data_IF_383943685889
#
_entry.id   IF_383943685889
#
_cell.length_a   1.000
_cell.length_b   1.000
_cell.length_c   1.000
_cell.angle_alpha   90.00
_cell.angle_beta   90.00
_cell.angle_gamma   90.00
#
_symmetry.space_group_name_H-M   'P 1'
#
loop_
_entity.id
_entity.type
_entity.pdbx_description
1 polymer ?
#
# COMPACT_ATOMS: atom_id res chain seq x y z
N UNK A 1 -10.70 -27.63 -21.45
CA UNK A 1 -11.12 -28.63 -20.53
C UNK A 1 -10.27 -28.66 -19.93
N UNK A 2 -10.01 -28.91 -18.30
CA UNK A 2 -10.71 -27.68 -17.76
C UNK A 2 -10.29 -27.59 -16.17
N UNK A 3 -9.71 -26.78 -15.37
CA UNK A 3 -9.18 -26.36 -13.88
C UNK A 3 -9.54 -25.08 -13.82
N UNK A 4 -10.76 -25.01 -14.04
CA UNK A 4 -11.44 -23.30 -14.03
C UNK A 4 -13.26 -23.82 -13.51
N UNK A 5 -12.81 -24.65 -12.10
CA UNK A 5 -14.10 -24.80 -11.28
C UNK A 5 -13.66 -25.26 -9.47
N UNK A 6 -14.14 -24.85 -8.80
CA UNK A 6 -13.64 -24.85 -7.48
C UNK A 6 -12.88 -23.43 -6.76
N UNK A 7 -13.70 -22.34 -7.33
CA UNK A 7 -14.51 -21.96 -5.97
C UNK A 7 -14.95 -20.89 -6.06
N UNK A 8 -15.93 -21.00 -6.62
CA UNK A 8 -17.11 -19.94 -6.67
C UNK A 8 -18.17 -20.08 -5.34
N UNK A 9 -18.47 -18.86 -4.71
CA UNK A 9 -19.78 -18.61 -4.20
C UNK A 9 -20.12 -18.76 -2.43
N UNK A 10 -20.17 -17.77 -2.21
CA UNK A 10 -21.33 -16.79 -1.09
C UNK A 10 -20.22 -16.11 0.15
N UNK A 11 -20.57 -14.97 0.30
CA UNK A 11 -21.66 -14.57 0.37
C UNK A 11 -22.03 -12.50 -0.03
N UNK A 12 -23.14 -12.45 -0.15
CA UNK A 12 -24.09 -11.54 -0.40
C UNK A 12 -24.84 -10.77 1.27
N UNK A 13 -24.14 -9.76 2.18
CA UNK A 13 -24.88 -9.59 2.71
C UNK A 13 -24.69 -8.21 3.81
N UNK A 14 -24.97 -6.89 3.30
CA UNK A 14 -25.29 -6.00 4.31
C UNK A 14 -24.66 -5.85 5.88
N UNK A 15 -24.35 -4.30 5.86
CA UNK A 15 -24.33 -3.45 7.05
C UNK A 15 -23.13 -3.72 7.73
N UNK A 16 -22.61 -2.67 8.65
CA UNK A 16 -22.10 -2.33 9.93
C UNK A 16 -21.88 -3.24 10.63
N UNK A 17 -20.42 -2.96 10.40
CA UNK A 17 -19.53 -2.74 11.69
C UNK A 17 -18.14 -2.55 11.18
N UNK A 18 -17.29 -2.09 12.21
CA UNK A 18 -15.51 -1.62 12.35
C UNK A 18 -15.18 -2.65 10.94
N UNK A 19 -14.40 -2.24 10.22
CA UNK A 19 -13.60 -2.63 8.80
C UNK A 19 -13.26 -3.61 9.06
N UNK A 20 -13.23 -4.93 8.96
CA UNK A 20 -12.29 -6.41 9.35
C UNK A 20 -10.61 -6.37 8.70
N UNK A 21 -10.18 -5.75 9.10
CA UNK A 21 -8.37 -5.20 9.12
C UNK A 21 -7.95 -6.96 8.85
N UNK A 22 -8.03 -7.97 7.70
CA UNK A 22 -7.92 -9.00 7.46
C UNK A 22 -5.77 -8.82 7.49
N UNK A 23 -5.42 -7.66 7.58
CA UNK A 23 -4.19 -7.22 7.59
C UNK A 23 -3.45 -7.39 9.07
N UNK A 24 -4.24 -6.72 9.64
CA UNK A 24 -4.16 -6.64 10.96
C UNK A 24 -3.90 -8.75 11.77
N UNK A 25 -5.30 -9.01 10.83
CA UNK A 25 -5.28 -10.74 11.38
C UNK A 25 -4.47 -11.47 10.95
N UNK A 26 -3.96 -11.13 9.53
CA UNK A 26 -3.15 -11.88 8.73
C UNK A 26 -1.70 -11.54 9.31
N UNK A 27 -1.53 -10.47 9.85
CA UNK A 27 -0.32 -10.01 10.90
C UNK A 27 -0.31 -10.52 12.24
N UNK A 28 -1.20 -10.74 12.77
CA UNK A 28 -1.28 -11.66 14.04
C UNK A 28 -0.73 -13.01 13.87
N UNK A 29 -1.93 -13.72 12.82
CA UNK A 29 -1.60 -14.94 12.50
C UNK A 29 -0.21 -15.68 11.89
N UNK A 30 0.08 -14.51 11.22
CA UNK A 30 1.88 -14.82 10.65
C UNK A 30 2.89 -14.91 11.87
N UNK A 31 2.23 -13.59 12.50
CA UNK A 31 3.03 -13.77 13.71
C UNK A 31 2.62 -14.75 14.93
N UNK A 32 1.51 -15.55 14.77
CA UNK A 32 1.52 -16.46 15.80
C UNK A 32 2.16 -18.23 15.15
N UNK A 33 1.59 -18.08 13.78
CA UNK A 33 1.95 -19.36 13.31
C UNK A 33 3.22 -19.36 12.92
N UNK A 34 3.89 -18.15 12.55
CA UNK A 34 5.47 -18.03 12.06
C UNK A 34 6.49 -18.48 13.18
N UNK A 35 5.97 -17.58 14.31
CA UNK A 35 6.89 -17.70 15.26
C UNK A 35 6.70 -19.19 16.20
N UNK A 36 5.43 -19.70 16.44
CA UNK A 36 5.04 -20.61 17.09
C UNK A 36 6.12 -21.94 16.31
N UNK A 37 6.29 -21.95 14.88
CA UNK A 37 6.68 -23.07 14.08
C UNK A 37 8.32 -22.45 14.08
N UNK A 38 8.81 -21.81 14.49
CA UNK A 38 10.31 -21.33 14.59
C UNK A 38 10.47 -21.82 16.27
N UNK A 39 9.71 -22.50 17.24
CA UNK A 39 10.24 -22.86 18.45
C UNK A 39 10.88 -21.83 19.58
N UNK A 40 10.52 -20.67 19.08
CA UNK A 40 11.68 -19.58 19.62
C UNK A 40 10.33 -18.98 20.87
N UNK A 41 10.92 -19.31 22.58
CA UNK A 41 9.67 -19.15 23.04
C UNK A 41 10.43 -17.39 23.58
N UNK A 42 10.55 -16.67 22.39
CA UNK A 42 10.99 -15.25 23.09
C UNK A 42 9.93 -14.31 22.17
N UNK A 43 8.56 -13.55 23.17
CA UNK A 43 8.00 -12.24 22.97
C UNK A 43 8.13 -11.97 21.30
N UNK A 44 7.44 -11.85 20.23
CA UNK A 44 7.42 -11.63 19.16
C UNK A 44 8.16 -10.16 18.75
N UNK A 45 8.65 -9.04 19.88
CA UNK A 45 9.39 -8.40 19.59
C UNK A 45 10.63 -8.71 19.51
N UNK A 46 11.18 -9.49 19.92
CA UNK A 46 12.96 -10.44 19.52
C UNK A 46 13.06 -9.58 17.64
N UNK A 47 11.92 -10.25 17.49
CA UNK A 47 11.83 -10.52 15.81
C UNK A 47 12.06 -9.29 15.68
N UNK A 48 10.58 -8.42 15.86
CA UNK A 48 10.38 -6.95 14.79
C UNK A 48 11.26 -6.06 15.63
N UNK A 49 11.90 -6.14 16.76
CA UNK A 49 12.74 -5.02 17.76
C UNK A 49 13.99 -5.19 16.81
N UNK A 50 14.64 -6.36 16.24
CA UNK A 50 15.69 -5.67 15.23
C UNK A 50 15.40 -5.21 13.59
N UNK A 51 14.42 -4.93 13.32
CA UNK A 51 13.81 -4.19 12.24
C UNK A 51 13.75 -3.06 12.56
N UNK A 52 13.04 -3.07 13.82
CA UNK A 52 12.67 -1.55 14.22
C UNK A 52 13.87 -0.72 14.78
N UNK A 53 14.79 -1.55 15.16
CA UNK A 53 16.20 -0.90 15.66
C UNK A 53 16.76 -0.48 14.18
N UNK A 54 16.66 -1.58 13.33
CA UNK A 54 17.81 -1.12 11.63
C UNK A 54 17.01 0.00 11.44
N UNK A 55 15.60 0.61 11.27
CA UNK A 55 14.94 1.33 10.00
C UNK A 55 14.86 2.68 11.08
N UNK A 56 15.44 2.49 12.50
CA UNK A 56 15.25 3.73 13.52
C UNK A 56 16.91 4.28 13.21
N UNK A 57 17.94 3.65 13.04
CA UNK A 57 19.61 3.40 12.60
C UNK A 57 18.95 4.23 10.98
N UNK A 58 18.58 3.36 10.30
CA UNK A 58 18.73 4.47 9.06
C UNK A 58 18.14 5.31 9.20
N UNK A 59 16.86 6.03 9.69
CA UNK A 59 16.32 7.36 10.37
C UNK A 59 17.56 8.31 10.47
N UNK A 60 18.10 7.72 11.51
CA UNK A 60 19.07 8.76 11.87
C UNK A 60 20.27 9.05 11.07
N UNK A 61 20.87 7.92 10.50
CA UNK A 61 21.86 7.92 9.40
C UNK A 61 20.98 9.28 8.20
N UNK A 62 20.17 8.88 7.55
CA UNK A 62 19.08 9.73 6.73
C UNK A 62 19.18 11.21 7.31
N UNK A 63 19.36 11.82 8.52
CA UNK A 63 18.73 13.14 9.04
C UNK A 63 20.59 13.47 9.12
N UNK A 64 21.82 12.70 9.44
CA UNK A 64 22.53 13.15 9.05
C UNK A 64 23.61 13.21 8.02
N UNK A 65 22.68 12.62 6.85
CA UNK A 65 23.03 12.70 5.73
C UNK A 65 22.70 13.59 4.58
N UNK A 66 21.29 14.00 5.48
CA UNK A 66 20.29 14.80 5.04
C UNK A 66 21.06 16.62 5.61
N UNK A 67 21.40 15.91 6.20
CA UNK A 67 22.14 17.25 7.45
C UNK A 67 23.87 17.95 6.33
N UNK A 68 24.07 17.70 5.36
CA UNK A 68 24.71 18.04 4.50
C UNK A 68 24.07 18.65 3.03
N UNK A 69 22.63 18.52 2.84
CA UNK A 69 22.08 19.12 1.53
C UNK A 69 20.92 19.62 2.99
N UNK A 70 21.47 21.05 2.38
CA UNK A 70 19.74 21.93 3.18
C UNK A 70 19.02 21.23 2.35
N UNK A 71 18.06 21.02 3.30
CA UNK A 71 16.69 20.78 2.66
C UNK A 71 15.89 22.30 2.55
N UNK A 72 16.50 22.53 0.59
CA UNK A 72 15.83 23.76 0.19
C UNK A 72 14.45 23.53 -0.18
N UNK A 73 13.92 23.52 0.90
CA UNK A 73 12.48 23.46 1.36
C UNK A 73 11.47 22.14 1.15
N UNK A 74 10.79 22.36 1.61
CA UNK A 74 9.31 21.27 1.21
C UNK A 74 8.54 21.67 0.08
N UNK A 75 9.58 21.04 -0.85
CA UNK A 75 8.62 20.37 -2.06
C UNK A 75 7.33 19.62 -1.53
N UNK A 76 6.82 19.88 -1.39
CA UNK A 76 5.34 19.25 -1.20
C UNK A 76 5.13 18.98 -2.89
N UNK A 77 5.40 17.77 -3.35
CA UNK A 77 5.29 17.94 -4.70
C UNK A 77 6.98 17.31 -5.37
N UNK A 78 7.73 16.64 -4.73
CA UNK A 78 9.08 15.21 -5.34
C UNK A 78 8.21 14.60 -5.84
N UNK A 79 8.12 14.78 -7.32
CA UNK A 79 7.35 13.41 -8.27
C UNK A 79 8.04 12.39 -8.13
N UNK A 80 8.24 11.13 -7.27
CA UNK A 80 8.53 10.05 -6.80
C UNK A 80 7.84 9.27 -7.60
N UNK A 81 7.74 8.26 -8.34
CA UNK A 81 7.28 7.56 -9.19
C UNK A 81 6.95 6.10 -8.31
N UNK A 82 5.80 5.57 -9.04
CA UNK A 82 5.67 3.99 -8.12
C UNK A 82 6.81 3.31 -8.77
N UNK A 83 7.03 2.04 -7.73
CA UNK A 83 7.90 1.02 -8.12
C UNK A 83 7.47 0.12 -9.37
N UNK A 84 8.02 0.16 -10.50
CA UNK A 84 7.63 -0.91 -10.88
C UNK A 84 7.21 -2.01 -10.78
N UNK A 85 7.65 -2.65 -10.25
CA UNK A 85 7.39 -3.69 -9.41
C UNK A 85 5.66 -3.80 -8.66
N UNK A 86 5.54 -2.59 -8.36
CA UNK A 86 4.25 -2.21 -7.30
C UNK A 86 3.40 -2.14 -8.57
N UNK A 87 3.30 -1.67 -9.36
CA UNK A 87 2.83 -0.98 -10.76
C UNK A 87 2.35 -2.56 -11.56
N UNK A 88 3.07 -3.37 -11.54
CA UNK A 88 3.13 -4.51 -12.59
C UNK A 88 2.06 -5.55 -11.57
N UNK A 89 2.12 -5.50 -10.05
CA UNK A 89 1.39 -5.98 -9.01
C UNK A 89 0.20 -5.73 -9.31
N UNK A 90 -0.57 -4.54 -9.54
CA UNK A 90 -1.97 -4.18 -9.74
C UNK A 90 -3.08 -4.89 -10.36
N UNK A 91 -3.90 -5.26 -9.44
CA UNK A 91 -4.94 -5.76 -10.68
C UNK A 91 -5.81 -5.18 -11.46
N UNK A 92 -5.50 -5.70 -12.59
CA UNK A 92 -6.76 -5.45 -13.61
C UNK A 92 -8.11 -5.90 -13.48
N UNK A 93 -8.98 -5.78 -12.93
CA UNK A 93 -10.31 -5.89 -12.98
C UNK A 93 -11.41 -6.01 -13.83
N UNK A 94 -12.29 -6.36 -14.35
CA UNK A 94 -13.39 -5.77 -15.69
C UNK A 94 -14.48 -4.96 -14.44
N UNK A 95 -14.74 -3.54 -14.98
CA UNK A 95 -15.43 -3.09 -14.52
C UNK A 95 -16.91 -3.59 -14.52
N UNK A 96 -17.52 -3.86 -13.56
CA UNK A 96 -18.92 -4.29 -13.06
C UNK A 96 -19.65 -3.13 -12.80
N UNK A 97 -19.10 -2.24 -12.29
CA UNK A 97 -20.24 -0.93 -11.79
C UNK A 97 -20.38 -0.08 -12.52
N UNK A 98 -21.84 0.44 -12.86
CA UNK A 98 -21.88 1.18 -13.71
C UNK A 98 -21.91 2.75 -12.58
N UNK A 99 -21.75 3.79 -13.21
CA UNK A 99 -21.06 5.22 -12.90
C UNK A 99 -19.98 5.28 -11.64
N UNK A 100 -18.83 4.30 -12.91
CA UNK A 100 -17.61 4.82 -12.07
C UNK A 100 -16.90 5.74 -12.90
N UNK A 101 -16.52 6.59 -12.33
CA UNK A 101 -15.32 7.73 -12.61
C UNK A 101 -14.00 7.68 -12.45
N UNK A 102 -13.78 7.79 -13.77
CA UNK A 102 -12.07 8.23 -13.73
C UNK A 102 -11.94 9.80 -13.58
N UNK A 103 -11.05 9.94 -12.24
CA UNK A 103 -11.16 10.84 -12.07
C UNK A 103 -10.19 12.04 -12.66
N UNK A 104 -9.24 11.08 -13.09
CA UNK A 104 -7.81 11.35 -13.97
C UNK A 104 -8.68 12.33 -15.25
N UNK A 105 -9.54 11.58 -15.98
CA UNK A 105 -10.25 11.95 -17.14
C UNK A 105 -11.38 12.57 -17.25
N UNK A 106 -12.25 12.26 -16.07
CA UNK A 106 -13.19 12.96 -15.98
C UNK A 106 -14.63 12.33 -16.68
N UNK A 107 -14.10 10.78 -17.14
CA UNK A 107 -15.13 10.30 -18.23
C UNK A 107 -15.78 8.58 -16.83
N UNK A 108 -16.60 8.38 -17.33
CA UNK A 108 -17.21 7.35 -16.68
C UNK A 108 -16.70 5.87 -17.50
N UNK A 109 -16.20 5.10 -16.40
CA UNK A 109 -15.92 3.63 -16.83
C UNK A 109 -16.73 3.04 -17.46
N UNK A 110 -16.56 2.32 -18.80
CA UNK A 110 -17.62 1.29 -18.96
C UNK A 110 -17.48 0.10 -18.66
N UNK A 111 -18.61 -0.51 -18.09
CA UNK A 111 -18.99 -1.87 -17.76
C UNK A 111 -18.37 -2.68 -18.81
N UNK A 112 -17.72 -3.41 -18.50
CA UNK A 112 -17.10 -5.02 -18.83
C UNK A 112 -15.43 -4.19 -19.51
N UNK A 113 -15.42 -2.90 -19.09
CA UNK A 113 -13.73 -2.95 -19.48
C UNK A 113 -12.64 -2.97 -18.65
N UNK A 114 -11.74 -3.48 -19.26
CA UNK A 114 -10.71 -3.64 -17.43
C UNK A 114 -10.17 -2.47 -17.12
N UNK A 115 -9.87 -1.98 -15.52
CA UNK A 115 -9.95 -1.26 -14.78
C UNK A 115 -8.92 -1.58 -13.84
N UNK A 116 -8.04 -0.53 -14.00
CA UNK A 116 -6.51 -1.04 -12.66
C UNK A 116 -7.31 -0.12 -11.34
N UNK A 117 -7.24 -1.20 -10.26
CA UNK A 117 -7.65 -0.95 -9.13
C UNK A 117 -6.30 -0.70 -7.83
N UNK A 118 -6.38 0.55 -7.42
CA UNK A 118 -5.06 1.00 -6.31
C UNK A 118 -5.74 0.05 -5.42
N UNK A 119 -4.47 -0.24 -4.26
CA UNK A 119 -4.52 -1.55 -2.61
C UNK A 119 -5.71 -0.39 -2.08
N UNK A 120 -5.89 1.05 -2.72
CA UNK A 120 -6.85 2.04 -1.61
C UNK A 120 -8.04 1.74 -2.30
N UNK A 121 -8.63 0.54 -3.30
CA UNK A 121 -9.93 0.81 -3.73
C UNK A 121 -10.17 1.05 -4.80
N UNK A 122 -9.42 2.62 -5.01
CA UNK A 122 -9.79 3.28 -6.12
C UNK A 122 -9.61 2.86 -6.98
N UNK A 123 -10.48 2.97 -8.26
CA UNK A 123 -10.17 2.39 -9.80
C UNK A 123 -10.02 3.77 -10.99
N UNK A 124 -9.30 3.47 -11.93
CA UNK A 124 -9.03 4.24 -12.94
C UNK A 124 -8.71 3.26 -14.38
N UNK A 125 -8.89 4.05 -15.36
CA UNK A 125 -8.50 3.76 -16.60
C UNK A 125 -6.91 3.23 -16.88
N UNK A 126 -6.46 2.23 -17.43
CA UNK A 126 -4.78 2.15 -17.16
C UNK A 126 -4.34 3.11 -18.20
N UNK A 127 -4.68 3.48 -19.41
CA UNK A 127 -3.62 4.33 -19.98
C UNK A 127 -4.08 6.07 -19.02
N UNK A 128 -5.23 6.54 -17.87
CA UNK A 128 -5.08 7.41 -17.74
C UNK A 128 -4.13 6.94 -16.12
N UNK A 129 -3.76 5.51 -15.95
CA UNK A 129 -3.53 5.70 -14.39
C UNK A 129 -1.66 5.56 -14.48
N UNK A 130 -1.14 5.14 -15.81
CA UNK A 130 0.07 4.88 -15.80
C UNK A 130 0.91 5.97 -16.36
N UNK A 131 0.51 7.05 -16.75
CA UNK A 131 1.33 8.02 -16.70
C UNK A 131 1.44 8.76 -15.52
N UNK A 132 0.87 8.72 -14.88
CA UNK A 132 0.68 9.51 -13.48
C UNK A 132 1.52 8.25 -12.51
N UNK A 133 1.38 7.14 -12.14
CA UNK A 133 2.21 5.88 -11.83
C UNK A 133 3.79 6.72 -11.93
N UNK A 134 3.78 6.95 -13.03
CA UNK A 134 5.17 7.33 -13.83
C UNK A 134 5.67 8.32 -12.79
N UNK A 135 5.12 9.41 -12.41
CA UNK A 135 5.43 10.65 -11.81
C UNK A 135 5.38 10.39 -10.77
N UNK A 136 4.17 10.19 -9.92
CA UNK A 136 3.67 9.89 -8.38
C UNK A 136 3.27 8.81 -8.71
N UNK A 137 3.67 8.12 -6.97
CA UNK A 137 3.73 6.91 -6.32
C UNK A 137 1.84 7.31 -5.57
N UNK A 138 1.54 8.05 -5.72
CA UNK A 138 -0.02 8.45 -5.14
C UNK A 138 -1.10 8.02 -5.65
N UNK A 139 -2.29 7.65 -5.16
CA UNK A 139 -3.50 7.82 -5.65
C UNK A 139 -3.88 9.00 -5.90
N UNK A 140 -4.35 9.55 -7.00
CA UNK A 140 -4.70 10.81 -7.58
C UNK A 140 -6.09 11.22 -6.86
N UNK A 141 -6.56 10.19 -5.88
CA UNK A 141 -8.24 10.33 -5.09
C UNK A 141 -7.81 10.73 -3.56
N UNK A 142 -7.18 9.77 -3.20
CA UNK A 142 -6.85 9.62 -1.52
C UNK A 142 -5.67 9.82 -1.14
N UNK A 143 -4.55 10.03 -1.83
CA UNK A 143 -3.66 10.09 -1.85
C UNK A 143 -2.62 9.09 -0.94
N UNK A 144 -3.63 7.63 -0.82
CA UNK A 144 -2.60 7.04 -0.77
C UNK A 144 -1.17 6.37 -1.51
N UNK A 145 0.09 6.26 -0.43
CA UNK A 145 1.15 6.10 -0.90
C UNK A 145 1.40 4.56 -1.47
N UNK A 146 1.81 4.36 -2.78
CA UNK A 146 2.23 2.80 -3.12
C UNK A 146 4.05 2.96 -3.46
N UNK A 147 4.57 2.03 -2.94
CA UNK A 147 5.87 1.61 -3.05
C UNK A 147 6.71 2.50 -4.28
N UNK A 148 7.86 3.02 -4.12
CA UNK A 148 8.62 3.34 -5.05
C UNK A 148 10.46 2.58 -4.93
N UNK A 149 11.02 3.14 -5.44
CA UNK A 149 12.78 2.25 -5.86
C UNK A 149 13.55 3.59 -5.30
N UNK A 150 12.64 4.44 -4.49
CA UNK A 150 13.84 5.50 -4.04
C UNK A 150 14.13 5.16 -2.80
N UNK A 151 15.17 4.05 -1.95
CA UNK A 151 15.23 3.90 -1.02
C UNK A 151 15.02 4.93 -0.28
N UNK A 152 15.90 6.30 0.02
CA UNK A 152 15.58 7.49 0.98
C UNK A 152 14.27 7.41 1.53
N UNK A 153 13.00 7.50 0.61
CA UNK A 153 11.64 8.27 0.11
C UNK A 153 11.02 7.08 0.94
N UNK A 154 11.30 6.01 0.61
CA UNK A 154 11.00 4.42 1.40
C UNK A 154 10.99 4.03 2.81
N UNK A 155 12.39 4.46 3.62
CA UNK A 155 12.76 4.24 4.45
C UNK A 155 12.07 5.36 5.26
N UNK A 156 11.83 6.41 4.57
CA UNK A 156 10.74 7.39 5.68
C UNK A 156 9.65 7.71 5.60
N UNK A 157 8.77 6.64 4.23
CA UNK A 157 7.32 5.89 4.61
C UNK A 157 6.81 5.00 5.13
N UNK A 158 7.91 4.00 4.92
CA UNK A 158 7.99 3.29 5.86
C UNK A 158 8.00 3.31 7.74
N UNK A 159 9.08 4.21 7.55
CA UNK A 159 9.17 5.49 9.16
C UNK A 159 7.55 5.98 9.97
N UNK A 160 6.82 6.55 8.85
CA UNK A 160 5.81 7.44 9.41
C UNK A 160 4.48 6.50 9.37
N UNK A 161 4.37 4.70 8.92
CA UNK A 161 3.66 3.96 8.87
C UNK A 161 3.77 3.48 10.10
N UNK A 162 5.03 3.07 10.46
CA UNK A 162 5.32 2.52 11.93
C UNK A 162 4.73 3.65 13.12
N UNK A 163 5.27 4.74 13.16
CA UNK A 163 4.48 5.39 13.81
C UNK A 163 3.18 5.46 14.23
N UNK A 164 2.40 5.86 13.10
CA UNK A 164 1.44 5.70 13.09
C UNK A 164 0.56 4.73 13.25
N UNK A 165 0.91 3.46 13.31
CA UNK A 165 0.57 1.94 14.27
C UNK A 165 0.69 2.14 15.44
N UNK A 166 1.76 2.33 15.81
CA UNK A 166 2.26 3.08 17.12
C UNK A 166 1.44 3.88 17.88
N UNK A 167 0.92 4.65 17.44
CA UNK A 167 -0.30 5.90 17.91
C UNK A 167 -1.92 4.91 17.76
N UNK A 168 -1.67 3.94 17.20
CA UNK A 168 -3.30 3.66 17.43
C UNK A 168 -4.23 3.96 15.59
N UNK A 169 -3.43 4.87 14.81
CA UNK A 169 -3.77 5.41 13.84
C UNK A 169 -3.33 4.51 12.33
N UNK A 170 -4.84 4.31 11.19
CA UNK A 170 -4.43 3.16 10.59
C UNK A 170 -3.51 3.88 9.35
N UNK A 171 -2.44 3.23 9.39
CA UNK A 171 -1.19 3.57 8.33
C UNK A 171 -1.63 3.89 6.80
N UNK A 172 -2.64 3.58 6.08
CA UNK A 172 -3.43 3.41 5.03
C UNK A 172 -3.91 4.80 4.72
N UNK A 173 -4.61 5.74 5.32
CA UNK A 173 -5.05 7.19 5.62
C UNK A 173 -4.10 8.29 5.35
#
# INVERSE_FOLDING_TARGET
>A
MAMCEVYDRKERGLRGGAGFDWRLRIAEHLMERTLSAAELGANGWAVIGRYVDTASKCRRLLEVVSGNRRPSEEKAGAEVAASVTAVVALPSVECQRKGWECVICKEEIETGRDVCVLPCDHGFHWGCILPWLRKRNTCPYCRFELPTDDVFFEIGRVWRCAVRMGMGENPII
#
